data_IF_092719128793
#
_entry.id   IF_092719128793
#
_cell.length_a   1.000
_cell.length_b   1.000
_cell.length_c   1.000
_cell.angle_alpha   90.00
_cell.angle_beta   90.00
_cell.angle_gamma   90.00
#
_symmetry.space_group_name_H-M   'P 1'
#
loop_
_entity.id
_entity.type
_entity.pdbx_description
1 polymer ?
#
# COMPACT_ATOMS: atom_id res chain seq x y z
N UNK A 1 20.42 -3.55 20.27
CA UNK A 1 20.73 -4.38 18.82
C UNK A 1 19.76 -4.87 17.74
N UNK A 2 18.39 -3.81 18.29
CA UNK A 2 16.74 -4.49 17.19
C UNK A 2 17.36 -3.06 16.38
N UNK A 3 17.57 -1.94 16.34
CA UNK A 3 17.59 -0.76 15.76
C UNK A 3 18.44 -0.82 14.28
N UNK A 4 19.43 -1.27 14.72
CA UNK A 4 20.98 -1.47 13.33
C UNK A 4 20.30 -2.79 12.38
N UNK A 5 19.17 -4.09 12.47
CA UNK A 5 18.90 -4.58 12.04
C UNK A 5 18.19 -4.37 10.85
N UNK A 6 17.00 -3.24 11.71
CA UNK A 6 15.85 -3.04 11.17
C UNK A 6 16.43 -1.45 9.83
N UNK A 7 17.47 -1.03 10.05
CA UNK A 7 18.17 0.10 9.38
C UNK A 7 18.45 -1.00 7.99
N UNK A 8 19.75 -2.14 8.52
CA UNK A 8 19.96 -2.74 7.10
C UNK A 8 18.81 -3.61 6.52
N UNK A 9 17.68 -3.77 7.13
CA UNK A 9 16.84 -4.28 6.45
C UNK A 9 16.10 -3.69 5.40
N UNK A 10 16.02 -2.15 5.82
CA UNK A 10 15.71 -1.00 5.28
C UNK A 10 16.41 -0.32 3.87
N UNK A 11 17.62 -0.43 4.00
CA UNK A 11 18.83 -0.23 3.08
C UNK A 11 18.54 -0.82 2.06
N UNK A 12 18.54 -2.09 2.50
CA UNK A 12 18.38 -3.33 1.70
C UNK A 12 17.27 -3.48 0.67
N UNK A 13 15.89 -3.42 1.36
CA UNK A 13 14.55 -3.19 0.64
C UNK A 13 14.70 -1.70 -0.69
N UNK A 14 15.09 -0.72 0.36
CA UNK A 14 15.43 0.35 -0.76
C UNK A 14 16.27 0.40 -1.94
N UNK A 15 17.31 -0.14 -1.58
CA UNK A 15 18.33 -0.08 -3.15
C UNK A 15 18.08 -1.68 -3.79
N UNK A 16 16.71 -2.18 -3.51
CA UNK A 16 16.36 -3.68 -4.70
C UNK A 16 15.47 -2.95 -5.14
N UNK A 17 14.84 -1.89 -4.97
CA UNK A 17 13.54 -1.52 -5.77
C UNK A 17 14.24 -0.10 -6.66
N UNK A 18 15.35 0.25 -6.33
CA UNK A 18 16.23 0.90 -7.08
C UNK A 18 16.68 0.88 -7.91
N UNK A 19 17.14 -0.61 -8.38
CA UNK A 19 17.62 -1.57 -9.45
C UNK A 19 16.05 -1.51 -10.67
N UNK A 20 15.34 -1.62 -10.08
CA UNK A 20 13.86 -2.76 -10.68
C UNK A 20 13.04 -1.52 -11.25
N UNK A 21 13.50 0.17 -11.12
CA UNK A 21 12.42 1.37 -10.68
C UNK A 21 12.12 1.10 -12.55
N UNK A 22 13.22 0.83 -13.15
CA UNK A 22 13.10 0.88 -14.59
C UNK A 22 11.77 0.08 -15.32
N UNK A 23 11.64 -1.26 -14.69
CA UNK A 23 11.10 -2.33 -14.63
C UNK A 23 9.89 -2.82 -14.47
N UNK A 24 9.04 -1.61 -13.68
CA UNK A 24 8.08 -1.99 -13.14
C UNK A 24 6.45 -1.87 -14.02
N UNK A 25 7.03 -1.32 -15.09
CA UNK A 25 5.61 -1.30 -16.47
C UNK A 25 5.76 -2.82 -16.92
N UNK A 26 6.83 -3.34 -17.00
CA UNK A 26 7.42 -4.86 -17.24
C UNK A 26 6.49 -5.63 -16.57
N UNK A 27 7.28 -5.72 -15.29
CA UNK A 27 6.96 -6.60 -14.42
C UNK A 27 5.17 -6.55 -13.90
N UNK A 28 4.18 -5.26 -14.00
CA UNK A 28 2.74 -5.10 -13.79
C UNK A 28 2.17 -5.89 -15.40
N UNK A 29 3.22 -6.20 -16.27
CA UNK A 29 2.81 -6.60 -17.24
C UNK A 29 2.98 -8.41 -17.40
N UNK A 30 3.72 -8.63 -16.81
CA UNK A 30 4.22 -10.04 -17.04
C UNK A 30 3.63 -10.77 -15.90
N UNK A 31 3.13 -9.98 -14.39
CA UNK A 31 1.88 -10.38 -13.72
C UNK A 31 0.77 -10.20 -13.62
N UNK A 32 0.06 -10.16 -14.99
CA UNK A 32 -1.07 -9.72 -14.91
C UNK A 32 -2.00 -8.73 -14.57
N UNK A 33 -1.20 -7.72 -13.92
CA UNK A 33 -2.17 -6.83 -13.23
C UNK A 33 -3.55 -6.45 -13.74
N UNK A 34 -4.86 -6.86 -13.93
CA UNK A 34 -5.44 -6.24 -14.13
C UNK A 34 -5.25 -4.67 -14.89
N UNK A 35 -6.06 -4.51 -15.82
CA UNK A 35 -6.14 -3.10 -16.41
C UNK A 35 -6.81 -1.97 -15.52
N UNK A 36 -7.74 -2.23 -15.14
CA UNK A 36 -8.65 -1.10 -14.56
C UNK A 36 -8.91 -1.60 -12.81
N UNK A 37 -7.65 -2.09 -12.23
CA UNK A 37 -7.38 -2.67 -10.80
C UNK A 37 -7.23 -1.71 -10.16
N UNK A 38 -5.78 -0.44 -10.34
CA UNK A 38 -5.72 0.49 -9.96
C UNK A 38 -6.70 1.69 -9.74
N UNK A 39 -7.42 2.01 -10.75
CA UNK A 39 -8.83 2.74 -11.18
C UNK A 39 -9.75 2.24 -9.71
N UNK A 40 -10.21 1.06 -9.89
CA UNK A 40 -11.11 0.20 -8.97
C UNK A 40 -10.33 0.29 -7.85
N UNK A 41 -9.42 0.31 -7.48
CA UNK A 41 -8.96 0.62 -6.24
C UNK A 41 -8.93 2.35 -5.33
N UNK A 42 -8.64 2.75 -6.47
CA UNK A 42 -8.74 4.73 -6.10
C UNK A 42 -10.86 4.75 -6.03
N UNK A 43 -10.99 4.11 -7.07
CA UNK A 43 -12.77 4.54 -6.38
C UNK A 43 -12.79 3.90 -5.25
N UNK A 44 -12.26 2.96 -4.49
CA UNK A 44 -12.76 2.45 -3.17
C UNK A 44 -12.57 3.43 -2.28
N UNK A 45 -11.26 4.23 -2.43
CA UNK A 45 -10.91 5.83 -1.49
C UNK A 45 -11.94 5.97 -1.26
N UNK A 46 -13.30 6.19 -1.95
CA UNK A 46 -14.17 7.09 -2.24
C UNK A 46 -14.10 9.17 -2.05
N UNK A 47 -12.84 9.11 -2.93
CA UNK A 47 -12.46 10.17 -2.64
C UNK A 47 -13.22 11.28 -3.75
N UNK A 48 -13.31 12.68 -2.53
CA UNK A 48 -14.34 13.87 -3.59
C UNK A 48 -13.29 14.70 -3.98
N UNK A 49 -13.35 16.01 -5.08
CA UNK A 49 -12.56 16.93 -5.42
C UNK A 49 -12.19 17.51 -3.75
N UNK A 50 -10.76 18.31 -3.40
CA UNK A 50 -10.75 19.04 -2.69
C UNK A 50 -10.10 18.00 -1.36
N UNK A 51 -10.07 17.02 -1.46
CA UNK A 51 -9.74 15.78 -0.39
C UNK A 51 -8.00 15.37 -0.22
N UNK A 52 -7.75 15.24 1.20
CA UNK A 52 -6.34 13.97 1.42
C UNK A 52 -6.45 13.01 1.02
N UNK A 53 -5.42 12.20 0.55
CA UNK A 53 -5.08 11.23 0.37
C UNK A 53 -3.34 10.86 0.21
N UNK A 54 -3.27 10.03 1.23
CA UNK A 54 -1.64 9.40 1.35
C UNK A 54 -1.58 8.00 0.79
N UNK A 55 -0.70 8.00 -0.09
CA UNK A 55 0.05 6.29 -1.01
C UNK A 55 0.84 6.17 -0.45
N UNK A 56 0.85 5.15 0.33
CA UNK A 56 2.46 4.25 1.05
C UNK A 56 2.72 3.81 0.28
N UNK A 57 4.13 3.24 0.39
CA UNK A 57 4.77 2.89 -0.94
C UNK A 57 4.35 3.32 -2.47
N UNK A 58 4.28 4.14 -2.52
CA UNK A 58 4.13 4.73 -4.04
C UNK A 58 4.70 4.94 -5.20
N UNK A 59 6.01 4.27 -4.85
CA UNK A 59 7.08 3.81 -6.35
C UNK A 59 7.09 5.02 -7.20
N UNK A 60 6.93 4.13 -8.39
CA UNK A 60 6.84 5.47 -9.74
C UNK A 60 5.99 6.43 -9.68
N UNK A 61 4.58 6.59 -8.95
CA UNK A 61 3.64 7.34 -9.06
C UNK A 61 2.58 6.90 -10.15
N UNK A 62 2.84 5.46 -10.31
CA UNK A 62 1.53 4.75 -11.15
C UNK A 62 0.08 5.04 -10.98
N UNK A 63 -0.23 5.30 -9.33
CA UNK A 63 -1.62 5.68 -9.04
C UNK A 63 -2.23 7.22 -9.10
N UNK A 64 -0.90 8.25 -9.14
CA UNK A 64 -0.93 9.30 -9.16
C UNK A 64 -2.18 9.68 -10.33
N UNK A 65 -1.97 9.32 -11.42
CA UNK A 65 -3.13 9.70 -12.53
C UNK A 65 -4.26 9.58 -11.77
N UNK A 66 -5.19 8.19 -11.33
CA UNK A 66 -6.43 8.40 -10.58
C UNK A 66 -6.40 8.83 -9.69
N UNK A 67 -5.62 8.93 -8.43
CA UNK A 67 -5.56 9.61 -7.61
C UNK A 67 -5.77 10.90 -8.00
N UNK A 68 -5.34 11.93 -8.53
CA UNK A 68 -5.27 13.34 -9.40
C UNK A 68 -6.94 13.59 -9.73
N UNK A 69 -7.35 12.27 -10.24
CA UNK A 69 -8.82 12.60 -11.17
C UNK A 69 -9.70 12.39 -10.03
N UNK A 70 -9.42 11.75 -9.22
CA UNK A 70 -10.63 11.64 -8.15
C UNK A 70 -10.21 13.00 -6.93
N UNK A 71 -9.14 13.35 -6.50
CA UNK A 71 -9.31 14.74 -6.06
C UNK A 71 -9.34 16.03 -6.39
N UNK A 72 -9.31 16.13 -8.14
CA UNK A 72 -8.83 17.59 -8.17
C UNK A 72 -7.64 17.67 -8.06
N UNK A 73 -7.22 19.45 -9.02
CA UNK A 73 -6.40 20.53 -8.52
C UNK A 73 -6.21 21.30 -7.08
N UNK A 74 -7.44 21.13 -6.50
CA UNK A 74 -7.88 21.45 -4.47
C UNK A 74 -7.34 20.86 -4.13
N UNK A 75 -7.35 19.39 -4.24
CA UNK A 75 -6.92 18.02 -3.09
C UNK A 75 -5.41 18.28 -3.30
N UNK A 76 -5.23 17.38 -2.12
CA UNK A 76 -3.93 17.00 -1.95
C UNK A 76 -3.11 15.06 -2.10
N UNK A 77 -2.37 15.38 -2.93
CA UNK A 77 -1.72 13.31 -2.54
C UNK A 77 -0.31 13.79 -2.00
N UNK A 78 -0.20 13.05 -1.08
CA UNK A 78 1.07 12.21 -0.23
C UNK A 78 1.67 11.07 -0.68
N UNK A 79 2.97 11.56 -1.14
CA UNK A 79 3.29 9.83 -1.65
C UNK A 79 4.90 9.57 -0.61
N UNK A 80 4.84 8.63 0.00
CA UNK A 80 6.09 8.12 0.90
C UNK A 80 6.20 7.10 -0.26
N UNK A 81 7.74 6.99 -0.27
CA UNK A 81 8.66 5.23 -0.64
C UNK A 81 9.80 5.57 0.39
N UNK A 82 10.94 4.31 0.47
CA UNK A 82 11.83 4.35 0.97
C UNK A 82 13.12 4.47 -0.59
N UNK A 83 12.38 4.31 -1.67
CA UNK A 83 13.27 4.17 -2.76
C UNK A 83 13.75 5.28 -3.28
N UNK A 84 14.90 6.26 -3.44
CA UNK A 84 15.07 7.47 -4.13
C UNK A 84 15.07 6.97 -5.53
N UNK A 85 15.07 6.00 -5.99
CA UNK A 85 15.21 5.94 -7.99
C UNK A 85 13.89 5.76 -8.07
N UNK A 86 12.69 4.80 -7.36
CA UNK A 86 11.59 5.39 -7.48
C UNK A 86 11.00 6.46 -7.53
N UNK A 87 11.31 7.19 -6.34
CA UNK A 87 10.48 8.99 -6.50
C UNK A 87 11.12 9.69 -7.05
N UNK A 88 12.27 9.66 -7.86
CA UNK A 88 13.00 9.95 -9.05
C UNK A 88 12.16 9.91 -10.45
N UNK A 89 11.36 8.97 -10.75
CA UNK A 89 10.77 8.84 -11.69
C UNK A 89 9.00 8.89 -11.55
N UNK A 90 8.94 8.77 -10.24
CA UNK A 90 7.27 9.70 -9.57
C UNK A 90 7.40 11.14 -9.42
N UNK A 91 8.53 11.98 -9.39
CA UNK A 91 8.88 13.23 -9.67
C UNK A 91 8.87 13.84 -10.97
N UNK A 92 9.42 12.88 -11.50
CA UNK A 92 9.73 12.92 -13.35
C UNK A 92 8.32 13.01 -13.86
N UNK A 93 7.10 12.10 -13.50
CA UNK A 93 6.22 11.88 -13.75
C UNK A 93 5.27 13.19 -13.85
N UNK A 94 5.63 13.63 -12.21
CA UNK A 94 4.92 14.95 -11.57
C UNK A 94 5.30 16.21 -12.41
N UNK A 95 6.35 16.26 -12.85
CA UNK A 95 6.96 17.15 -13.26
C UNK A 95 6.49 17.44 -14.95
N UNK A 96 6.54 16.10 -16.07
CA UNK A 96 5.92 16.13 -17.47
C UNK A 96 4.36 16.76 -17.48
N UNK A 97 3.86 16.27 -16.18
CA UNK A 97 2.08 16.13 -16.45
C UNK A 97 2.05 17.38 -15.61
N UNK A 98 3.06 18.44 -15.08
CA UNK A 98 2.81 19.36 -13.96
C UNK A 98 1.91 19.49 -13.56
N UNK A 99 1.97 18.49 -12.49
CA UNK A 99 1.04 18.52 -10.99
C UNK A 99 1.96 19.03 -9.86
N UNK A 100 0.97 20.17 -9.43
CA UNK A 100 1.49 20.93 -8.33
C UNK A 100 1.42 20.31 -7.00
N UNK A 101 -0.14 19.69 -6.78
CA UNK A 101 -0.64 18.90 -5.82
C UNK A 101 0.00 17.31 -5.04
N UNK A 102 0.73 17.25 -5.71
CA UNK A 102 1.53 15.74 -5.14
C UNK A 102 2.53 16.14 -4.32
N UNK A 103 3.07 15.70 -3.23
CA UNK A 103 4.01 15.94 -2.55
C UNK A 103 4.57 14.69 -2.35
N UNK A 104 5.92 14.59 -2.04
CA UNK A 104 6.91 12.99 -2.50
C UNK A 104 7.90 13.37 -0.82
N UNK A 105 7.54 12.30 -0.09
CA UNK A 105 8.71 11.99 0.56
C UNK A 105 9.51 10.56 0.88
N UNK A 106 10.58 11.31 1.01
CA UNK A 106 11.55 9.63 1.10
C UNK A 106 11.45 9.30 2.35
N UNK A 107 10.70 8.60 3.38
CA UNK A 107 10.94 8.48 4.42
C UNK A 107 10.12 6.89 4.95
N UNK A 108 10.29 6.56 5.81
CA UNK A 108 9.91 5.16 6.69
C UNK A 108 8.14 5.73 6.76
N UNK A 109 6.97 4.65 6.00
CA UNK A 109 5.96 5.30 6.25
C UNK A 109 5.66 4.41 7.89
N UNK A 110 6.01 3.76 8.58
CA UNK A 110 5.87 3.59 9.81
C UNK A 110 6.44 5.19 10.77
N UNK A 111 6.82 5.90 10.15
CA UNK A 111 7.11 7.66 10.70
C UNK A 111 6.90 8.83 10.23
N UNK A 112 6.65 8.93 8.53
CA UNK A 112 6.17 9.46 7.93
C UNK A 112 4.96 10.24 8.26
N UNK A 113 4.76 11.30 8.55
CA UNK A 113 3.05 11.99 9.13
C UNK A 113 3.17 13.11 7.84
N UNK A 114 1.60 13.13 7.33
CA UNK A 114 1.52 13.91 6.72
C UNK A 114 0.82 15.13 7.07
N UNK A 115 1.06 16.11 6.89
CA UNK A 115 0.99 17.74 7.21
C UNK A 115 -0.23 18.04 7.84
N UNK A 116 -1.17 17.40 7.18
CA UNK A 116 -2.81 17.78 7.42
C UNK A 116 -3.68 16.28 7.69
N UNK A 117 -4.56 16.46 8.53
CA UNK A 117 -5.71 15.33 8.69
C UNK A 117 -5.44 14.44 7.50
N UNK A 118 -5.68 13.37 7.05
CA UNK A 118 -6.33 12.46 5.66
C UNK A 118 -7.49 12.12 5.63
N UNK A 119 -8.22 12.54 4.56
CA UNK A 119 -9.11 11.78 4.12
C UNK A 119 -9.51 10.19 3.89
N UNK A 120 -7.87 10.17 3.34
CA UNK A 120 -7.97 7.90 2.85
C UNK A 120 -6.72 7.58 2.60
N UNK A 121 -6.32 6.61 2.58
CA UNK A 121 -5.00 6.18 2.62
C UNK A 121 -5.15 4.89 1.64
N UNK A 122 -3.94 4.51 0.51
CA UNK A 122 -4.15 3.58 -0.44
C UNK A 122 -2.48 2.59 0.16
N UNK A 123 -2.51 1.54 0.01
CA UNK A 123 -1.37 0.79 -0.03
C UNK A 123 -1.41 -0.42 -1.39
N UNK A 124 -0.64 0.41 -2.69
CA UNK A 124 -0.67 0.57 -3.86
C UNK A 124 0.46 -0.73 -4.16
N UNK A 125 0.04 -2.20 -4.05
CA UNK A 125 1.33 -3.11 -4.56
C UNK A 125 2.43 -2.31 -3.51
N UNK A 126 2.07 -2.21 -2.45
CA UNK A 126 2.95 -1.92 -1.15
C UNK A 126 2.85 -2.95 -0.09
N UNK A 127 2.19 -3.34 0.32
CA UNK A 127 2.02 -3.71 2.10
C UNK A 127 2.52 -4.97 2.02
N UNK A 128 2.24 -6.15 1.41
CA UNK A 128 3.25 -7.43 1.36
C UNK A 128 5.03 -7.46 1.68
N UNK A 129 5.22 -6.02 0.73
CA UNK A 129 6.48 -5.63 1.15
C UNK A 129 7.24 -4.99 2.11
N UNK A 130 6.30 -4.74 2.44
CA UNK A 130 6.67 -4.11 4.23
C UNK A 130 7.09 -4.69 5.18
N UNK A 131 8.41 -4.72 5.96
CA UNK A 131 8.70 -5.76 6.67
C UNK A 131 7.90 -5.44 8.18
N UNK A 132 7.30 -3.67 8.57
CA UNK A 132 7.01 -3.73 9.69
C UNK A 132 5.17 -3.21 9.28
N UNK A 133 4.97 -4.03 8.55
CA UNK A 133 3.16 -3.51 7.77
C UNK A 133 1.68 -3.42 8.47
N UNK A 134 2.55 -3.99 9.95
CA UNK A 134 1.04 -3.66 11.36
C UNK A 134 1.28 -2.48 11.70
N UNK A 135 3.11 -1.93 12.34
CA UNK A 135 2.96 -0.71 12.24
C UNK A 135 2.48 0.05 11.43
N UNK A 136 2.53 0.13 9.67
CA UNK A 136 2.51 0.88 9.31
C UNK A 136 0.94 1.22 9.18
N UNK A 137 0.38 -0.30 9.08
CA UNK A 137 -1.37 0.22 9.27
C UNK A 137 -1.82 1.09 10.21
N UNK A 138 -0.82 0.38 11.75
CA UNK A 138 -1.58 1.51 12.84
C UNK A 138 -1.17 2.61 12.46
N UNK A 139 -0.16 3.07 12.09
CA UNK A 139 0.13 4.42 11.97
C UNK A 139 -0.72 5.52 10.98
N UNK A 140 -1.09 4.66 9.63
CA UNK A 140 -1.73 5.06 8.75
C UNK A 140 -3.17 5.51 8.95
N UNK A 141 -3.88 4.05 10.58
CA UNK A 141 -5.21 4.50 10.49
C UNK A 141 -5.32 5.55 11.67
N UNK A 142 -3.84 6.08 12.74
CA UNK A 142 -4.00 7.57 13.37
C UNK A 142 -3.95 8.84 12.49
N UNK A 143 -3.39 8.71 11.42
CA UNK A 143 -3.30 9.95 10.80
C UNK A 143 -4.81 10.30 10.11
N UNK A 144 -5.67 9.04 9.60
CA UNK A 144 -7.18 9.32 8.87
C UNK A 144 -8.02 10.17 10.26
N UNK A 145 -8.69 10.91 9.57
CA UNK A 145 -9.81 11.51 10.14
C UNK A 145 -10.95 10.45 10.29
N UNK A 146 -11.47 10.50 11.49
CA UNK A 146 -12.84 9.79 11.65
C UNK A 146 -14.14 9.24 10.70
N UNK A 147 -13.64 8.19 10.02
CA UNK A 147 -14.91 7.60 8.94
C UNK A 147 -14.24 7.88 7.57
N UNK A 148 -12.50 8.04 7.57
CA UNK A 148 -11.85 7.94 6.72
C UNK A 148 -11.44 6.81 6.18
N UNK A 149 -11.14 6.59 5.23
CA UNK A 149 -10.99 5.05 4.17
C UNK A 149 -9.40 4.86 3.94
N UNK A 150 -9.00 3.49 4.08
CA UNK A 150 -7.91 2.88 3.89
C UNK A 150 -8.26 1.80 2.74
N UNK A 151 -7.84 1.64 1.97
CA UNK A 151 -8.02 0.67 0.69
C UNK A 151 -6.74 0.29 0.42
N UNK A 152 -6.63 -1.26 0.64
CA UNK A 152 -5.00 -2.21 0.08
C UNK A 152 -5.65 -2.90 -1.15
N UNK A 153 -4.78 -2.51 -1.93
CA UNK A 153 -4.75 -3.51 -3.42
C UNK A 153 -3.68 -4.14 -3.33
N UNK A 154 -3.65 -5.41 -3.91
CA UNK A 154 -2.21 -6.78 -3.84
C UNK A 154 -2.79 -8.12 -4.33
N UNK A 155 -1.44 -8.11 -4.76
CA UNK A 155 -1.48 -10.06 -4.91
C UNK A 155 -1.28 -10.93 -4.09
N UNK A 156 -2.21 -12.07 -4.23
CA UNK A 156 -2.37 -13.25 -3.27
C UNK A 156 -2.20 -14.13 -3.72
N UNK A 157 -1.77 -15.34 -3.31
CA UNK A 157 -1.76 -16.87 -4.13
C UNK A 157 -3.15 -17.33 -4.11
N UNK A 158 -3.65 -17.84 -5.32
CA UNK A 158 -4.81 -18.09 -5.06
C UNK A 158 -5.39 -19.09 -4.15
N UNK A 159 -6.69 -19.30 -3.92
CA UNK A 159 -7.25 -20.46 -3.04
C UNK A 159 -7.80 -21.67 -3.53
N UNK A 160 -7.43 -22.61 -3.53
CA UNK A 160 -7.36 -24.24 -3.86
C UNK A 160 -6.78 -25.16 -4.39
N UNK A 161 -7.08 -25.83 -4.66
CA UNK A 161 -5.92 -26.97 -5.51
C UNK A 161 -4.71 -26.66 -6.30
N UNK A 162 -5.41 -25.59 -7.32
CA UNK A 162 -4.40 -24.74 -8.38
C UNK A 162 -3.59 -23.92 -7.28
N UNK A 163 -3.38 -23.29 -6.38
CA UNK A 163 -3.23 -22.46 -6.27
C UNK A 163 -2.02 -23.39 -5.13
N UNK A 164 -2.26 -24.21 -4.63
CA UNK A 164 -0.97 -25.26 -4.15
C UNK A 164 -0.05 -26.01 -4.75
N UNK A 165 -0.33 -26.11 -5.99
CA UNK A 165 0.39 -26.52 -7.16
C UNK A 165 1.16 -25.27 -7.33
N UNK A 166 1.06 -24.25 -7.79
CA UNK A 166 1.69 -23.19 -8.10
C UNK A 166 2.56 -22.01 -6.91
N UNK A 167 2.19 -22.41 -5.73
CA UNK A 167 2.46 -21.89 -4.70
C UNK A 167 4.27 -22.59 -3.93
N UNK A 168 4.79 -23.78 -4.43
CA UNK A 168 6.21 -23.55 -4.19
C UNK A 168 6.97 -22.47 -5.38
N UNK A 169 6.17 -22.50 -6.45
CA UNK A 169 6.70 -21.09 -7.46
C UNK A 169 7.11 -20.11 -7.37
N UNK A 170 5.72 -19.99 -7.09
CA UNK A 170 5.25 -18.19 -6.14
C UNK A 170 6.16 -18.25 -5.45
N UNK A 171 6.15 -18.67 -3.99
CA UNK A 171 7.24 -18.78 -3.40
C UNK A 171 8.53 -18.71 -3.28
N UNK A 172 9.00 -19.47 -4.18
CA UNK A 172 10.53 -19.17 -5.15
C UNK A 172 10.69 -18.20 -5.92
N UNK A 173 9.91 -17.84 -6.54
CA UNK A 173 9.83 -16.53 -7.97
C UNK A 173 9.95 -15.45 -6.99
N UNK A 174 8.66 -15.29 -5.70
CA UNK A 174 8.56 -14.01 -4.90
C UNK A 174 10.00 -13.93 -3.12
N UNK A 175 10.89 -14.98 -3.34
CA UNK A 175 11.63 -15.18 -2.68
C UNK A 175 13.01 -14.43 -3.41
N UNK A 176 12.80 -14.48 -4.92
CA UNK A 176 13.76 -13.88 -6.09
C UNK A 176 13.58 -12.86 -6.67
N UNK A 177 12.41 -12.54 -6.33
CA UNK A 177 11.96 -11.16 -6.95
C UNK A 177 11.35 -10.27 -5.76
N UNK A 178 10.86 -9.08 -5.94
CA UNK A 178 10.34 -8.34 -5.07
C UNK A 178 8.84 -8.09 -4.95
N UNK A 179 8.40 -9.15 -4.58
CA UNK A 179 6.49 -9.24 -5.07
C UNK A 179 6.29 -9.34 -3.16
N UNK A 180 7.14 -9.25 -2.21
CA UNK A 180 6.94 -9.18 -1.23
C UNK A 180 6.20 -10.41 -0.79
N UNK A 181 5.92 -10.67 0.42
CA UNK A 181 5.50 -12.06 1.74
C UNK A 181 4.07 -12.21 0.90
N UNK A 182 3.86 -13.63 -0.04
CA UNK A 182 2.63 -14.29 -0.36
C UNK A 182 1.83 -14.43 1.28
N UNK A 183 2.40 -14.51 1.99
CA UNK A 183 2.15 -15.37 3.22
C UNK A 183 0.87 -14.42 3.91
N UNK A 184 1.30 -12.94 3.70
CA UNK A 184 0.87 -11.70 4.48
C UNK A 184 -0.81 -11.93 4.06
N UNK A 185 -1.85 -11.64 4.88
CA UNK A 185 -2.92 -11.76 4.90
C UNK A 185 -3.40 -10.26 4.93
N UNK A 186 -3.27 -9.13 4.17
CA UNK A 186 -3.42 -7.97 4.35
C UNK A 186 -5.01 -7.50 4.71
N UNK A 187 -6.05 -8.32 4.26
CA UNK A 187 -7.18 -8.15 4.34
C UNK A 187 -7.86 -8.45 5.92
N UNK A 188 -6.75 -9.60 6.10
CA UNK A 188 -7.21 -10.14 7.82
C UNK A 188 -7.00 -8.53 8.85
N UNK A 189 -5.93 -8.44 8.36
CA UNK A 189 -5.37 -7.16 9.32
C UNK A 189 -6.39 -6.21 9.50
N UNK A 190 -6.43 -5.68 8.24
CA UNK A 190 -7.70 -4.36 8.14
C UNK A 190 -9.12 -4.47 8.70
N UNK A 191 -9.53 -5.97 8.12
CA UNK A 191 -10.50 -6.12 8.82
C UNK A 191 -10.60 -6.47 10.42
N UNK A 192 -10.02 -6.65 11.59
CA UNK A 192 -8.95 -6.52 12.47
C UNK A 192 -9.44 -5.22 13.00
N UNK A 193 -9.14 -3.85 12.20
CA UNK A 193 -9.13 -2.80 12.96
C UNK A 193 -9.68 -1.58 12.66
N UNK A 194 -10.91 -2.10 11.28
CA UNK A 194 -11.37 -0.80 10.16
C UNK A 194 -13.12 -1.63 10.42
N UNK A 195 -13.68 -0.33 10.40
CA UNK A 195 -15.38 -0.58 9.96
C UNK A 195 -15.52 -0.52 8.80
N UNK A 196 -16.62 -1.45 8.32
CA UNK A 196 -17.32 -1.20 7.31
C UNK A 196 -16.00 -2.35 6.18
N UNK A 197 -15.58 -3.01 6.98
CA UNK A 197 -14.82 -3.63 6.10
C UNK A 197 -15.45 -4.48 4.71
N UNK A 198 -15.07 -4.23 3.05
CA UNK A 198 -15.23 -5.14 2.38
C UNK A 198 -13.86 -5.38 1.47
N UNK A 199 -14.39 -6.37 0.82
CA UNK A 199 -12.86 -7.08 -0.31
C UNK A 199 -13.87 -7.72 -1.72
N UNK A 200 -12.95 -7.62 -2.75
CA UNK A 200 -13.27 -7.76 -4.13
C UNK A 200 -11.80 -8.46 -4.45
N UNK A 201 -12.15 -9.58 -5.36
CA UNK A 201 -11.20 -10.18 -5.50
C UNK A 201 -11.16 -10.69 -7.18
N UNK A 202 -10.12 -10.76 -7.82
CA UNK A 202 -10.27 -10.46 -9.63
C UNK A 202 -8.50 -11.86 -9.68
N UNK A 203 -9.26 -11.78 -11.21
CA UNK A 203 -8.20 -13.06 -12.30
C UNK A 203 -8.36 -14.10 -11.18
N UNK A 204 -9.09 -14.68 -10.86
CA UNK A 204 -9.13 -16.55 -10.25
C UNK A 204 -8.47 -16.36 -8.73
N UNK A 205 -8.75 -15.16 -7.56
CA UNK A 205 -8.65 -14.56 -6.34
C UNK A 205 -6.86 -14.36 -6.65
N UNK A 206 -5.86 -14.22 -7.84
CA UNK A 206 -4.75 -14.13 -7.73
C UNK A 206 -4.62 -12.29 -7.07
N UNK A 207 -5.62 -11.64 -6.93
CA UNK A 207 -5.46 -10.21 -6.72
C UNK A 207 -6.57 -9.34 -6.52
N UNK A 208 -6.45 -8.57 -5.19
CA UNK A 208 -7.85 -8.50 -4.63
C UNK A 208 -7.40 -6.65 -4.17
N UNK A 209 -8.55 -6.63 -3.91
CA UNK A 209 -8.93 -4.97 -3.41
C UNK A 209 -9.42 -5.10 -1.89
N UNK A 210 -9.48 -4.70 -0.85
CA UNK A 210 -10.49 -4.58 0.19
C UNK A 210 -10.26 -3.00 0.95
N UNK A 211 -11.03 -3.05 1.50
CA UNK A 211 -10.96 -1.65 1.84
C UNK A 211 -11.63 -1.51 3.66
N UNK A 212 -11.76 -0.80 4.12
CA UNK A 212 -12.51 -0.28 5.53
C UNK A 212 -12.93 0.93 6.01
N UNK A 213 -12.97 1.65 7.15
CA UNK A 213 -13.03 2.83 7.43
C UNK A 213 -12.56 3.17 8.84
N UNK A 214 -11.84 4.08 9.11
CA UNK A 214 -11.37 4.50 10.21
C UNK A 214 -12.74 4.09 11.44
N UNK A 215 -12.79 4.22 12.24
CA UNK A 215 -13.84 3.62 13.40
C UNK A 215 -13.93 5.32 14.11
N UNK A 216 -15.60 5.50 13.92
CA UNK A 216 -15.52 7.02 14.42
C UNK A 216 -15.80 7.35 15.69
N UNK A 217 -16.02 6.00 16.75
CA UNK A 217 -16.38 5.66 18.43
C UNK A 217 -15.09 5.81 18.96
N UNK A 218 -15.45 5.94 20.21
CA UNK A 218 -14.43 6.28 21.32
C UNK A 218 -13.89 4.21 21.57
N UNK A 219 -13.85 3.70 20.54
CA UNK A 219 -12.62 2.73 20.77
C UNK A 219 -11.94 2.85 20.58
N UNK A 220 -11.12 3.79 19.93
CA UNK A 220 -9.68 3.73 19.42
C UNK A 220 -8.26 3.96 20.75
N UNK A 221 -8.98 4.34 21.82
CA UNK A 221 -8.40 3.91 22.58
C UNK A 221 -7.92 2.99 23.57
N UNK A 222 -8.81 1.66 23.09
CA UNK A 222 -8.76 0.47 23.61
C UNK A 222 -8.71 -0.86 21.97
N UNK A 223 -8.33 -0.26 21.47
CA UNK A 223 -7.48 -1.15 19.82
C UNK A 223 -6.80 -2.08 21.03
N UNK A 224 -6.72 -3.24 21.31
CA UNK A 224 -6.21 -4.35 21.82
C UNK A 224 -5.00 -3.96 21.44
N UNK A 225 -3.66 -3.72 21.51
CA UNK A 225 -2.25 -3.66 21.01
C UNK A 225 -2.60 -5.73 20.42
N UNK A 226 -2.99 -5.43 19.12
CA UNK A 226 -3.38 -6.91 18.83
C UNK A 226 -2.13 -7.47 18.10
N UNK A 227 -0.68 -6.86 18.32
CA UNK A 227 0.47 -7.13 18.24
C UNK A 227 0.62 -8.59 18.75
N UNK A 228 0.06 -9.01 19.99
CA UNK A 228 0.54 -10.39 20.74
C UNK A 228 -0.71 -11.91 20.22
N UNK A 229 -1.57 -11.19 19.03
CA UNK A 229 -2.72 -11.91 19.00
C UNK A 229 -2.82 -12.05 17.42
N UNK A 230 -2.38 -11.20 16.92
CA UNK A 230 -1.34 -11.45 15.26
C UNK A 230 -0.23 -11.98 14.74
N UNK A 231 0.51 -11.99 16.01
CA UNK A 231 1.81 -12.55 15.96
C UNK A 231 2.05 -13.87 16.35
N UNK A 232 1.27 -13.92 17.36
CA UNK A 232 0.66 -15.99 17.38
C UNK A 232 0.15 -16.68 16.03
N UNK A 233 -0.71 -15.74 15.22
CA UNK A 233 -1.19 -16.49 14.06
C UNK A 233 -0.31 -16.35 12.56
N UNK A 234 0.73 -16.06 12.75
CA UNK A 234 1.99 -16.27 11.82
C UNK A 234 3.29 -17.46 12.68
#
# INVERSE_FOLDING_TARGET
MSHQWADCERAFIAARYDRIAGLIGFIDWLFFVPRHFRAHAVKRLGLRPGQRVLEIGCGTGRNFPYLRAAVGPQGRIYGVDLSDGMLAKARALCGRERWTNIELAQEDAAEYMAPEPLDAVLFGLSYNTMPHHLAVLHHALKQLRPGGRIVIMDGKVPSGLGGKFILPFGLWLMRHTMLGNPLIKPWQHLAAVADHFEMEQFVFGSWYVCWGSKPTGAQMGALPYASERLIAAE
#
